data_IF_165802281802
#
_entry.id   IF_165802281802
#
_cell.length_a   1.000
_cell.length_b   1.000
_cell.length_c   1.000
_cell.angle_alpha   90.00
_cell.angle_beta   90.00
_cell.angle_gamma   90.00
#
_symmetry.space_group_name_H-M   'P 1'
#
loop_
_entity.id
_entity.type
_entity.pdbx_description
1 polymer ?
#
# COMPACT_ATOMS: atom_id res chain seq x y z
N UNK A 1 11.38 35.43 4.67
CA UNK A 1 11.38 34.73 3.92
C UNK A 1 11.39 33.51 4.86
N UNK A 2 10.46 32.63 5.08
CA UNK A 2 10.53 31.02 5.22
C UNK A 2 11.45 30.22 4.44
N UNK A 3 12.58 29.83 4.11
CA UNK A 3 13.33 29.25 3.48
C UNK A 3 12.17 27.73 3.21
N UNK A 4 12.03 27.61 1.41
CA UNK A 4 11.06 26.00 1.73
C UNK A 4 12.27 25.22 2.17
N UNK A 5 11.97 24.25 2.84
CA UNK A 5 12.79 23.62 3.36
C UNK A 5 12.41 21.64 4.02
N UNK A 6 11.03 21.77 3.33
CA UNK A 6 10.64 20.53 3.16
C UNK A 6 9.83 20.45 2.22
N UNK A 7 9.31 18.83 1.81
CA UNK A 7 8.33 18.85 0.40
C UNK A 7 7.18 19.47 0.13
N UNK A 8 6.03 19.69 1.70
CA UNK A 8 4.94 20.48 1.43
C UNK A 8 5.05 21.80 1.45
N UNK A 9 6.31 22.60 1.86
CA UNK A 9 6.14 24.12 1.04
C UNK A 9 6.65 24.19 -0.05
N UNK A 10 7.18 22.88 -0.60
CA UNK A 10 7.35 22.97 -2.64
C UNK A 10 6.45 22.52 -3.17
N UNK A 11 5.70 22.08 -2.36
CA UNK A 11 3.83 21.51 -2.63
C UNK A 11 3.09 22.53 -2.97
N UNK A 12 3.15 23.37 -1.65
CA UNK A 12 2.39 24.71 -1.57
C UNK A 12 2.81 25.28 -2.45
N UNK A 13 4.00 26.11 -3.03
CA UNK A 13 4.98 26.90 -3.90
C UNK A 13 4.36 26.54 -5.22
N UNK A 14 4.16 25.47 -5.44
CA UNK A 14 3.86 24.70 -6.88
C UNK A 14 2.53 24.78 -7.19
N UNK A 15 1.25 24.97 -6.16
CA UNK A 15 0.38 24.52 -6.08
C UNK A 15 -0.54 26.33 -6.43
N UNK A 16 0.54 27.25 -5.94
CA UNK A 16 0.38 28.97 -6.28
C UNK A 16 0.77 29.03 -6.84
N UNK A 17 1.65 28.65 -8.24
CA UNK A 17 2.38 29.04 -9.03
C UNK A 17 3.53 29.79 -8.74
N UNK A 18 4.19 29.57 -7.71
CA UNK A 18 5.64 30.68 -7.31
C UNK A 18 6.39 29.87 -7.33
N UNK A 19 7.14 29.59 -9.04
CA UNK A 19 8.08 28.86 -9.20
C UNK A 19 9.79 29.55 -9.32
N UNK A 20 9.86 30.48 -8.55
CA UNK A 20 10.58 31.53 -8.46
C UNK A 20 11.12 31.15 -6.80
N UNK A 21 9.99 30.54 -5.94
CA UNK A 21 10.62 30.28 -4.39
C UNK A 21 11.22 29.17 -4.54
N UNK A 22 11.35 28.35 -5.56
CA UNK A 22 12.18 26.93 -5.67
C UNK A 22 13.49 27.32 -6.09
N UNK A 23 14.17 28.41 -7.10
CA UNK A 23 15.30 28.67 -7.28
C UNK A 23 16.59 28.73 -6.00
N UNK A 24 17.26 28.52 -5.69
CA UNK A 24 18.03 28.45 -4.38
C UNK A 24 18.33 26.54 -4.25
N UNK A 25 17.37 26.22 -4.35
CA UNK A 25 17.16 25.29 -3.64
C UNK A 25 17.87 23.78 -4.27
N UNK A 26 18.69 23.19 -3.48
CA UNK A 26 19.37 21.58 -3.97
C UNK A 26 18.04 20.26 -3.84
N UNK A 27 18.45 19.72 -4.93
CA UNK A 27 18.06 18.72 -5.13
C UNK A 27 18.38 17.20 -4.12
N UNK A 28 17.23 16.82 -3.74
CA UNK A 28 17.55 15.86 -2.76
C UNK A 28 16.69 14.64 -2.93
N UNK A 29 16.92 13.84 -1.74
CA UNK A 29 16.24 12.39 -1.37
C UNK A 29 14.50 12.62 -2.20
N UNK A 30 13.76 13.60 -2.21
CA UNK A 30 12.32 13.88 -2.35
C UNK A 30 12.27 14.91 -3.19
N UNK A 31 13.37 15.34 -3.94
CA UNK A 31 13.18 16.09 -5.01
C UNK A 31 14.39 16.18 -5.73
N UNK A 32 13.58 16.44 -6.91
CA UNK A 32 14.21 15.83 -8.71
C UNK A 32 14.38 17.30 -9.78
N UNK A 33 14.58 17.66 -10.29
CA UNK A 33 14.70 18.67 -11.50
C UNK A 33 15.21 18.79 -12.60
N UNK A 34 14.07 18.66 -13.98
CA UNK A 34 14.34 18.12 -15.18
C UNK A 34 14.44 19.50 -15.96
N UNK A 35 15.10 19.86 -16.61
CA UNK A 35 15.09 21.22 -17.73
C UNK A 35 14.45 20.67 -18.63
N UNK A 36 14.49 19.32 -19.60
CA UNK A 36 13.23 19.28 -20.30
C UNK A 36 12.29 18.14 -19.89
N UNK A 37 10.88 17.56 -20.47
CA UNK A 37 10.58 16.80 -20.46
C UNK A 37 10.78 15.61 -21.23
N UNK A 38 10.48 14.28 -20.57
CA UNK A 38 10.83 12.93 -20.54
C UNK A 38 10.21 12.40 -22.16
N UNK A 39 11.44 12.49 -22.93
CA UNK A 39 10.48 12.41 -24.86
C UNK A 39 9.99 11.11 -24.89
N UNK A 40 8.82 10.60 -24.42
CA UNK A 40 8.76 9.08 -24.46
C UNK A 40 8.28 8.40 -26.15
N UNK A 41 8.32 9.36 -26.67
CA UNK A 41 8.56 9.49 -28.77
C UNK A 41 9.61 8.58 -29.28
N UNK A 42 10.81 9.13 -28.38
CA UNK A 42 12.24 8.98 -29.01
C UNK A 42 12.69 7.74 -28.46
N UNK A 43 12.06 7.07 -27.81
CA UNK A 43 12.91 5.62 -27.73
C UNK A 43 12.67 5.32 -25.88
N UNK A 44 13.30 3.59 -25.77
CA UNK A 44 12.70 3.33 -24.67
C UNK A 44 13.54 3.86 -23.81
N UNK A 45 14.76 4.62 -23.74
CA UNK A 45 15.58 5.18 -22.80
C UNK A 45 14.34 6.00 -21.92
N UNK A 46 13.96 6.83 -22.87
CA UNK A 46 13.57 8.03 -21.96
C UNK A 46 12.00 7.57 -21.14
N UNK A 47 11.06 6.40 -21.80
CA UNK A 47 9.97 5.79 -21.06
C UNK A 47 10.85 5.31 -20.03
N UNK A 48 11.65 4.65 -20.11
CA UNK A 48 11.91 3.85 -18.74
C UNK A 48 13.23 4.83 -17.63
N UNK A 49 13.31 5.51 -17.90
CA UNK A 49 13.98 6.93 -17.35
C UNK A 49 12.67 7.61 -16.09
N UNK A 50 11.56 7.66 -16.93
CA UNK A 50 10.21 8.28 -16.26
C UNK A 50 9.94 7.25 -15.09
N UNK A 51 9.55 6.32 -15.47
CA UNK A 51 9.29 5.23 -14.84
C UNK A 51 10.17 4.75 -13.37
N UNK A 52 11.54 4.73 -13.89
CA UNK A 52 12.55 4.57 -13.21
C UNK A 52 12.92 5.42 -11.78
N UNK A 53 12.47 6.78 -12.29
CA UNK A 53 12.49 8.44 -11.22
C UNK A 53 11.23 8.28 -10.23
N UNK A 54 9.93 7.65 -11.00
CA UNK A 54 8.91 7.48 -10.34
C UNK A 54 8.54 6.21 -9.23
N UNK A 55 9.17 5.10 -9.57
CA UNK A 55 9.50 4.13 -9.01
C UNK A 55 10.75 4.33 -7.73
N UNK A 56 11.37 4.79 -7.75
CA UNK A 56 12.43 5.28 -6.49
C UNK A 56 11.97 6.19 -5.68
N UNK A 57 11.27 7.20 -6.47
CA UNK A 57 10.39 8.36 -5.07
C UNK A 57 9.07 7.21 -4.42
N UNK A 58 8.30 6.76 -4.93
CA UNK A 58 7.43 5.70 -4.43
C UNK A 58 7.71 4.69 -3.43
N UNK A 59 9.44 4.16 -3.63
CA UNK A 59 9.99 3.81 -2.91
C UNK A 59 10.47 4.47 -1.14
N UNK A 60 10.80 5.94 -1.07
CA UNK A 60 10.95 6.38 0.22
C UNK A 60 9.92 6.14 1.16
N UNK A 61 9.97 6.78 1.85
CA UNK A 61 8.97 7.04 2.83
C UNK A 61 8.14 8.31 3.12
N UNK A 62 8.74 9.54 1.63
CA UNK A 62 7.82 10.87 2.43
C UNK A 62 7.52 10.96 0.50
N UNK A 63 7.64 10.08 -0.14
CA UNK A 63 7.28 10.04 -1.85
C UNK A 63 8.61 11.24 -2.08
N UNK A 64 7.79 11.86 -3.07
CA UNK A 64 8.88 12.77 -3.65
C UNK A 64 8.49 13.54 -5.18
N UNK A 65 8.91 14.51 -5.52
CA UNK A 65 8.56 15.40 -6.41
C UNK A 65 9.78 15.31 -7.92
N UNK A 66 8.96 15.05 -8.80
CA UNK A 66 9.62 15.22 -10.05
C UNK A 66 9.49 16.46 -10.59
N UNK A 67 10.06 17.63 -11.10
CA UNK A 67 9.90 18.81 -11.50
C UNK A 67 10.48 19.53 -12.75
N UNK A 68 9.69 19.38 -14.32
CA UNK A 68 10.21 19.83 -15.32
C UNK A 68 10.27 20.74 -15.74
N UNK A 69 11.16 21.48 -15.84
CA UNK A 69 10.90 22.85 -16.36
C UNK A 69 11.80 23.62 -15.63
N UNK A 70 13.38 23.33 -14.71
CA UNK A 70 14.00 24.00 -14.40
C UNK A 70 15.53 23.49 -14.84
N UNK A 71 16.56 24.24 -14.72
CA UNK A 71 17.78 23.95 -14.78
C UNK A 71 18.71 23.93 -13.35
N UNK A 72 19.65 22.96 -13.10
CA UNK A 72 20.57 23.32 -11.98
C UNK A 72 21.69 23.74 -12.20
N UNK A 73 22.27 24.36 -11.51
CA UNK A 73 23.99 24.32 -11.57
C UNK A 73 24.81 23.38 -10.82
N UNK A 74 25.42 22.92 -10.64
CA UNK A 74 26.68 21.89 -9.37
C UNK A 74 27.49 22.58 -9.43
N UNK A 75 27.66 22.91 -7.94
CA UNK A 75 28.82 23.41 -7.06
C UNK A 75 28.97 22.43 -6.02
N UNK A 76 30.45 22.16 -5.68
CA UNK A 76 30.98 21.49 -4.72
C UNK A 76 30.03 20.08 -4.64
N UNK A 77 30.08 19.37 -5.95
CA UNK A 77 28.99 18.27 -5.72
C UNK A 77 27.71 18.31 -5.57
N UNK A 78 26.92 19.46 -5.47
CA UNK A 78 25.81 19.53 -4.82
C UNK A 78 25.25 20.19 -6.03
N UNK A 79 23.81 19.56 -6.68
CA UNK A 79 22.91 20.58 -7.69
C UNK A 79 22.00 21.17 -7.15
N UNK A 80 21.70 22.39 -7.35
CA UNK A 80 21.04 23.76 -7.26
C UNK A 80 20.21 24.00 -8.23
N UNK A 81 18.84 23.96 -7.77
CA UNK A 81 18.22 25.13 -8.86
C UNK A 81 18.30 26.63 -9.28
N UNK A 82 18.97 26.77 -10.38
CA UNK A 82 19.21 27.81 -10.89
C UNK A 82 18.87 28.82 -11.84
N UNK A 83 17.63 28.52 -12.34
CA UNK A 83 16.61 29.07 -13.46
C UNK A 83 15.53 28.13 -13.58
N UNK A 84 14.10 28.58 -13.94
CA UNK A 84 12.55 28.59 -14.15
C UNK A 84 13.15 28.62 -15.59
N UNK A 85 12.73 27.30 -16.43
CA UNK A 85 13.00 27.03 -17.50
C UNK A 85 12.07 26.14 -18.69
N UNK A 86 10.63 26.67 -18.96
CA UNK A 86 9.75 26.55 -19.53
C UNK A 86 9.80 25.79 -19.93
N UNK A 87 8.96 24.59 -20.36
CA UNK A 87 9.40 23.73 -21.57
C UNK A 87 7.53 24.04 -22.20
N UNK A 88 8.01 23.82 -23.60
CA UNK A 88 6.17 23.89 -24.52
C UNK A 88 5.62 22.66 -24.01
N UNK A 89 3.95 23.37 -24.08
CA UNK A 89 2.89 22.53 -23.47
C UNK A 89 2.86 21.17 -24.74
N UNK A 90 2.62 21.55 -26.04
CA UNK A 90 2.61 20.69 -26.93
C UNK A 90 3.80 18.95 -27.18
N UNK A 91 5.14 19.26 -25.89
CA UNK A 91 5.90 18.58 -26.32
C UNK A 91 5.10 17.18 -24.63
N UNK A 92 4.46 17.82 -23.79
CA UNK A 92 4.07 16.95 -22.49
C UNK A 92 2.60 16.18 -22.83
N UNK A 93 2.79 15.05 -22.80
CA UNK A 93 1.22 14.85 -22.53
C UNK A 93 1.21 13.62 -21.34
N UNK A 94 0.23 14.37 -20.27
CA UNK A 94 0.18 13.72 -18.36
C UNK A 94 -0.41 12.45 -18.81
N UNK A 95 -1.57 12.26 -19.62
CA UNK A 95 -2.41 11.04 -19.98
C UNK A 95 -1.13 10.08 -20.61
N UNK A 96 -0.51 10.06 -21.53
CA UNK A 96 0.71 9.22 -21.85
C UNK A 96 1.73 8.82 -20.42
N UNK A 97 2.09 9.80 -19.61
CA UNK A 97 2.70 10.13 -18.80
C UNK A 97 2.16 8.80 -17.45
N UNK A 98 0.91 8.92 -17.30
CA UNK A 98 0.36 8.42 -16.64
C UNK A 98 0.24 6.90 -16.98
N UNK A 99 -0.55 6.27 -18.06
CA UNK A 99 -0.43 5.21 -18.51
C UNK A 99 0.60 4.51 -18.95
N UNK A 100 1.97 5.44 -19.09
CA UNK A 100 3.19 4.27 -18.95
C UNK A 100 3.94 3.88 -17.36
N UNK A 101 3.25 4.84 -16.59
CA UNK A 101 3.49 4.34 -15.50
C UNK A 101 2.64 3.11 -14.72
N UNK A 102 1.77 3.50 -14.98
CA UNK A 102 0.81 2.56 -15.06
C UNK A 102 0.43 1.22 -15.18
N UNK A 103 1.34 1.20 -16.31
CA UNK A 103 1.64 -0.04 -17.12
C UNK A 103 2.93 -0.54 -16.39
N UNK A 104 3.80 0.13 -16.65
CA UNK A 104 5.32 -0.24 -15.68
C UNK A 104 5.83 -0.15 -14.08
N UNK A 105 5.00 0.28 -13.81
CA UNK A 105 5.02 1.01 -11.66
C UNK A 105 4.41 -0.28 -11.24
N UNK A 106 5.01 -1.03 -10.49
CA UNK A 106 4.10 -2.05 -10.06
C UNK A 106 4.57 -1.94 -8.47
N UNK A 107 3.61 -2.17 -7.32
CA UNK A 107 2.23 -2.06 -7.47
C UNK A 107 2.36 -0.65 -8.29
N UNK A 108 0.70 -0.35 -8.84
CA UNK A 108 0.35 0.75 -9.12
C UNK A 108 0.44 1.97 -7.93
N UNK A 109 1.22 3.29 -8.77
CA UNK A 109 0.96 4.41 -7.51
C UNK A 109 -0.27 4.87 -7.34
N UNK A 110 -0.51 5.07 -5.88
CA UNK A 110 -1.47 5.86 -5.45
C UNK A 110 -1.42 7.23 -5.44
N UNK A 111 -2.51 7.71 -5.57
CA UNK A 111 -2.79 9.04 -5.57
C UNK A 111 -1.86 10.06 -6.47
N UNK A 112 -1.58 9.41 -7.34
CA UNK A 112 -0.24 9.91 -8.46
C UNK A 112 -0.86 11.62 -9.25
N UNK A 113 -0.20 12.38 -8.74
CA UNK A 113 -0.69 13.75 -9.37
C UNK A 113 0.03 14.07 -10.59
N UNK A 114 -0.24 14.37 -11.60
CA UNK A 114 0.92 15.81 -12.69
C UNK A 114 0.55 16.40 -13.08
N UNK A 115 0.83 17.75 -12.53
CA UNK A 115 0.23 19.15 -12.58
C UNK A 115 0.61 20.47 -13.51
N UNK A 116 0.18 20.26 -14.84
CA UNK A 116 0.75 21.72 -15.38
C UNK A 116 0.45 22.81 -14.69
N UNK A 117 1.96 23.82 -14.90
CA UNK A 117 1.34 25.49 -14.43
C UNK A 117 2.09 25.89 -15.20
N UNK A 118 0.87 26.85 -15.85
CA UNK A 118 1.17 27.68 -17.00
C UNK A 118 2.43 29.23 -16.53
N UNK A 119 3.35 29.22 -17.38
CA UNK A 119 3.89 30.49 -17.54
C UNK A 119 3.77 31.36 -18.45
N UNK A 120 3.75 30.86 -19.68
CA UNK A 120 3.75 32.14 -20.77
C UNK A 120 3.34 31.15 -21.78
N UNK A 121 2.76 31.96 -22.78
CA UNK A 121 1.83 31.33 -23.85
C UNK A 121 2.34 29.98 -24.19
N UNK A 122 1.58 28.98 -24.23
CA UNK A 122 1.85 27.41 -24.32
C UNK A 122 3.42 26.65 -24.22
N UNK A 123 4.04 27.19 -23.05
CA UNK A 123 4.82 27.00 -22.15
C UNK A 123 4.93 27.05 -20.42
N UNK A 124 5.33 26.01 -19.79
CA UNK A 124 5.11 26.10 -18.42
C UNK A 124 5.70 25.15 -17.64
N UNK A 125 5.80 24.62 -16.47
CA UNK A 125 6.35 23.69 -15.37
C UNK A 125 5.55 22.61 -15.63
N UNK A 126 5.80 21.02 -15.87
CA UNK A 126 5.11 19.93 -15.26
C UNK A 126 6.00 19.48 -13.91
N UNK A 127 4.78 19.57 -12.94
CA UNK A 127 4.91 18.80 -11.42
C UNK A 127 4.29 17.19 -11.45
N UNK A 128 5.15 16.49 -11.25
CA UNK A 128 5.02 15.18 -10.86
C UNK A 128 5.00 15.16 -8.94
N UNK A 129 4.08 14.70 -8.76
CA UNK A 129 3.86 14.75 -7.41
C UNK A 129 3.42 13.04 -7.37
N UNK A 130 4.34 12.55 -6.56
CA UNK A 130 4.35 10.85 -5.84
C UNK A 130 4.57 11.06 -4.78
N UNK A 131 3.22 10.62 -3.72
CA UNK A 131 2.73 10.71 -2.29
C UNK A 131 3.52 9.58 -1.84
N UNK A 132 3.60 9.93 -0.77
CA UNK A 132 4.21 8.63 0.52
C UNK A 132 3.32 7.06 0.32
N UNK A 133 3.48 5.96 -0.74
CA UNK A 133 3.68 5.01 -0.35
C UNK A 133 3.18 4.33 0.92
N UNK A 134 2.37 3.52 1.04
CA UNK A 134 2.00 2.24 2.08
C UNK A 134 3.20 1.45 2.24
N UNK A 135 4.16 1.34 3.07
CA UNK A 135 4.95 0.40 3.58
C UNK A 135 4.68 -1.02 3.19
N UNK A 136 3.36 -1.54 3.42
CA UNK A 136 2.97 -2.63 2.76
C UNK A 136 3.30 -2.52 1.16
N UNK A 137 2.91 -1.68 0.49
CA UNK A 137 2.83 -1.57 -0.97
C UNK A 137 4.18 -2.09 -1.63
N UNK A 138 5.45 -1.87 -0.20
CA UNK A 138 6.78 -0.99 -1.00
C UNK A 138 7.63 -2.76 -0.98
N UNK A 139 8.09 -3.13 -1.90
CA UNK A 139 8.93 -2.29 -2.93
C UNK A 139 7.72 -1.87 -4.37
N UNK A 140 7.78 -1.06 -4.92
CA UNK A 140 7.68 -0.51 -6.39
C UNK A 140 8.89 -1.06 -7.32
N UNK A 141 8.67 -2.21 -8.25
CA UNK A 141 9.49 -2.61 -9.03
C UNK A 141 9.39 -2.03 -10.99
N UNK A 142 10.11 -2.56 -11.20
CA UNK A 142 9.80 -1.58 -13.07
C UNK A 142 10.34 -3.04 -13.70
N UNK A 143 9.99 -2.77 -15.21
CA UNK A 143 10.71 -4.06 -15.79
C UNK A 143 12.39 -3.45 -15.88
N UNK A 144 13.43 -4.60 -16.00
CA UNK A 144 14.63 -3.95 -15.67
C UNK A 144 15.12 -3.28 -17.10
N UNK A 145 15.62 -2.24 -16.69
CA UNK A 145 16.67 -1.64 -18.44
C UNK A 145 16.73 -2.52 -19.48
N UNK A 146 16.35 -1.66 -20.56
CA UNK A 146 17.21 -2.62 -21.73
C UNK A 146 18.63 -1.60 -21.56
N UNK A 147 19.71 -2.59 -21.46
CA UNK A 147 21.20 -1.94 -21.79
C UNK A 147 21.09 -1.57 -22.88
N UNK A 148 22.29 -1.10 -23.54
CA UNK A 148 22.71 -0.53 -25.44
C UNK A 148 22.29 -1.75 -26.18
N UNK A 149 22.48 -2.86 -25.53
CA UNK A 149 21.65 -4.30 -26.25
C UNK A 149 20.55 -4.08 -25.85
N UNK A 150 19.23 -4.18 -26.99
CA UNK A 150 18.22 -4.63 -26.73
C UNK A 150 17.46 -6.07 -26.64
N UNK A 151 18.16 -6.93 -26.06
CA UNK A 151 18.21 -8.40 -26.48
C UNK A 151 17.81 -9.14 -24.91
N UNK A 152 17.73 -8.74 -23.99
CA UNK A 152 17.23 -9.37 -22.45
C UNK A 152 16.17 -8.29 -22.04
N UNK A 153 14.75 -7.77 -21.82
CA UNK A 153 14.31 -7.14 -21.25
C UNK A 153 13.35 -8.40 -20.21
N UNK A 154 14.07 -9.36 -19.89
CA UNK A 154 13.26 -10.22 -18.86
C UNK A 154 13.54 -10.53 -17.83
N UNK A 155 13.91 -9.25 -16.90
CA UNK A 155 13.43 -8.90 -15.50
C UNK A 155 12.88 -7.93 -14.92
N UNK A 156 12.76 -7.95 -13.25
CA UNK A 156 12.61 -6.81 -12.77
C UNK A 156 13.45 -6.16 -12.34
N UNK A 157 13.21 -5.06 -11.91
CA UNK A 157 14.83 -4.16 -11.04
C UNK A 157 13.46 -2.88 -9.76
N UNK A 158 14.37 -3.16 -8.60
CA UNK A 158 13.64 -2.17 -8.16
C UNK A 158 14.73 -1.24 -7.79
N UNK A 159 14.28 0.13 -8.21
CA UNK A 159 14.78 1.47 -7.80
C UNK A 159 14.91 1.86 -6.38
N UNK A 160 15.96 2.30 -6.18
CA UNK A 160 16.08 2.79 -4.32
C UNK A 160 16.55 4.44 -4.59
N UNK A 161 15.87 5.00 -3.57
CA UNK A 161 16.72 6.18 -3.89
C UNK A 161 17.74 6.56 -2.54
N UNK A 162 18.87 7.21 -3.10
CA UNK A 162 19.53 7.32 -1.89
C UNK A 162 20.28 8.55 -2.23
N UNK A 163 19.96 9.55 -1.44
CA UNK A 163 20.06 10.79 -1.40
C UNK A 163 19.53 11.14 -3.09
N UNK A 164 19.98 12.21 -3.83
CA UNK A 164 20.19 12.89 -4.74
C UNK A 164 19.73 11.78 -5.94
N UNK A 165 20.34 10.40 -5.65
CA UNK A 165 20.74 9.31 -6.74
C UNK A 165 19.32 8.22 -5.95
N UNK A 166 19.34 7.83 -7.69
CA UNK A 166 18.86 6.13 -7.65
C UNK A 166 20.10 5.27 -7.76
N UNK A 167 19.61 4.12 -7.19
CA UNK A 167 20.22 2.85 -7.35
C UNK A 167 19.49 1.85 -7.71
N UNK A 168 19.53 0.99 -8.18
CA UNK A 168 18.99 -0.67 -8.17
C UNK A 168 19.39 -1.55 -7.08
N UNK A 169 18.52 -2.74 -6.37
CA UNK A 169 18.86 -3.57 -5.31
C UNK A 169 19.85 -4.29 -6.06
N UNK A 170 20.96 -5.26 -5.65
CA UNK A 170 21.72 -6.28 -6.33
C UNK A 170 20.75 -7.23 -6.28
N UNK A 171 21.34 -8.30 -7.24
CA UNK A 171 20.84 -9.42 -7.52
C UNK A 171 20.56 -10.16 -5.62
N UNK A 172 21.17 -10.36 -5.25
CA UNK A 172 21.58 -10.64 -3.81
C UNK A 172 20.64 -9.89 -3.02
N UNK A 173 20.25 -8.97 -2.80
CA UNK A 173 19.68 -8.15 -1.97
C UNK A 173 17.98 -8.37 -2.18
N UNK A 174 17.97 -8.48 -3.60
CA UNK A 174 16.46 -9.19 -4.18
C UNK A 174 16.24 -10.50 -3.71
N UNK A 175 17.28 -11.02 -3.66
CA UNK A 175 17.13 -12.95 -3.71
C UNK A 175 16.87 -12.97 -2.18
N UNK A 176 17.75 -12.05 -1.32
CA UNK A 176 17.18 -12.05 0.09
C UNK A 176 15.61 -11.65 0.75
N UNK A 177 15.47 -10.66 -0.32
CA UNK A 177 14.29 -10.79 0.06
C UNK A 177 12.85 -11.13 -0.17
N UNK A 178 13.30 -11.79 -1.24
CA UNK A 178 12.45 -12.57 -1.53
C UNK A 178 12.08 -13.92 -1.35
N UNK A 179 13.37 -14.63 -0.82
CA UNK A 179 13.16 -15.55 0.21
C UNK A 179 12.98 -15.48 1.18
N UNK A 180 13.39 -13.91 2.12
CA UNK A 180 12.46 -13.95 3.72
C UNK A 180 10.93 -14.12 3.22
N UNK A 181 10.12 -13.47 2.02
CA UNK A 181 8.64 -13.39 1.61
C UNK A 181 8.48 -14.67 1.64
N UNK A 182 9.16 -15.66 0.98
CA UNK A 182 8.31 -16.96 0.86
C UNK A 182 8.80 -17.87 1.96
N UNK A 183 9.60 -17.54 3.12
CA UNK A 183 9.24 -18.24 4.47
C UNK A 183 8.14 -17.72 5.10
N UNK A 184 7.78 -16.58 5.45
CA UNK A 184 6.48 -16.24 6.09
C UNK A 184 5.55 -16.30 5.13
N UNK A 185 5.19 -16.42 4.04
CA UNK A 185 4.33 -17.04 3.11
C UNK A 185 4.07 -18.40 2.55
N UNK A 186 5.11 -19.28 2.59
CA UNK A 186 5.45 -20.10 1.68
C UNK A 186 6.25 -20.41 0.44
N UNK A 187 6.60 -20.70 -0.27
CA UNK A 187 7.41 -21.10 -1.62
C UNK A 187 6.22 -21.57 -2.30
N UNK A 188 6.06 -20.96 -3.68
CA UNK A 188 5.24 -21.95 -4.43
C UNK A 188 5.87 -22.94 -4.86
N UNK A 189 5.25 -23.93 -4.91
CA UNK A 189 4.64 -25.35 -5.59
C UNK A 189 4.95 -25.71 -7.17
N UNK A 190 5.64 -26.36 -7.45
CA UNK A 190 5.80 -26.81 -8.67
C UNK A 190 4.64 -26.66 -10.25
N UNK A 191 3.75 -27.87 -8.83
CA UNK A 191 2.02 -27.34 -9.79
C UNK A 191 1.31 -25.88 -10.02
N UNK A 192 2.17 -24.88 -9.55
CA UNK A 192 1.82 -22.98 -9.49
C UNK A 192 2.20 -22.82 -10.99
N UNK A 193 3.15 -23.89 -11.92
CA UNK A 193 3.74 -22.87 -12.87
C UNK A 193 2.54 -23.56 -14.00
N UNK A 194 1.64 -24.55 -14.18
CA UNK A 194 0.86 -25.12 -14.93
C UNK A 194 -0.20 -23.83 -14.60
N UNK A 195 -0.95 -23.08 -13.49
CA UNK A 195 -1.46 -22.33 -12.91
C UNK A 195 -1.56 -21.11 -14.35
N UNK A 196 -0.01 -20.50 -14.52
CA UNK A 196 0.60 -19.65 -15.43
C UNK A 196 -0.26 -19.34 -17.12
N UNK A 197 -0.59 -20.84 -17.18
CA UNK A 197 -1.35 -20.72 -18.57
C UNK A 197 -2.49 -20.53 -18.74
N UNK A 198 -3.34 -20.45 -17.36
CA UNK A 198 -5.35 -20.67 -17.23
C UNK A 198 -5.37 -19.22 -16.75
N UNK A 199 -4.70 -18.34 -16.69
CA UNK A 199 -4.68 -16.93 -16.28
C UNK A 199 -5.43 -15.76 -17.64
N UNK A 200 -5.01 -15.96 -18.44
CA UNK A 200 -5.71 -15.30 -19.32
C UNK A 200 -6.93 -15.08 -20.51
N UNK A 201 -7.63 -16.60 -19.63
CA UNK A 201 -9.33 -16.85 -20.55
C UNK A 201 -10.41 -16.47 -19.03
N UNK A 202 -10.46 -16.33 -17.98
CA UNK A 202 -11.80 -15.81 -17.17
C UNK A 202 -12.24 -14.62 -17.09
N UNK A 203 -13.04 -13.72 -17.58
CA UNK A 203 -13.87 -12.57 -17.61
C UNK A 203 -14.32 -12.61 -15.62
N UNK A 204 -14.53 -13.95 -15.64
CA UNK A 204 -15.41 -14.18 -14.22
C UNK A 204 -14.24 -14.23 -12.83
N UNK A 205 -13.12 -13.86 -13.10
CA UNK A 205 -12.34 -13.31 -11.75
C UNK A 205 -12.44 -11.83 -11.52
N UNK A 206 -12.46 -10.73 -11.79
CA UNK A 206 -12.55 -9.76 -11.87
C UNK A 206 -13.35 -9.23 -10.43
N UNK A 207 -14.48 -9.60 -9.93
CA UNK A 207 -15.28 -9.13 -9.16
C UNK A 207 -14.78 -9.83 -7.45
N UNK A 208 -14.54 -11.57 -7.64
CA UNK A 208 -14.16 -11.98 -6.80
C UNK A 208 -12.53 -11.57 -6.02
N UNK A 209 -11.52 -10.85 -6.96
CA UNK A 209 -10.64 -10.48 -6.88
C UNK A 209 -10.87 -8.83 -5.99
N UNK A 210 -11.72 -8.49 -6.64
CA UNK A 210 -11.99 -6.91 -5.73
C UNK A 210 -12.31 -7.42 -4.38
N UNK A 211 -13.18 -7.97 -4.57
CA UNK A 211 -14.15 -8.56 -3.30
C UNK A 211 -12.35 -9.26 -2.19
N UNK A 212 -12.22 -9.87 -2.76
CA UNK A 212 -10.84 -10.38 -1.91
C UNK A 212 -9.72 -9.35 -1.65
N UNK A 213 -9.58 -8.48 -2.12
CA UNK A 213 -8.85 -7.50 -1.89
C UNK A 213 -9.43 -6.38 -0.72
N UNK A 214 -10.78 -6.12 -0.90
CA UNK A 214 -11.39 -5.56 0.41
C UNK A 214 -11.05 -5.92 1.74
N UNK A 215 -11.23 -7.95 1.76
CA UNK A 215 -11.35 -8.50 2.68
C UNK A 215 -10.24 -8.08 3.60
N UNK A 216 -8.97 -8.46 2.59
CA UNK A 216 -7.65 -8.16 3.33
C UNK A 216 -7.64 -6.75 3.92
N UNK A 217 -8.03 -5.26 3.20
CA UNK A 217 -8.02 -3.97 3.48
C UNK A 217 -8.79 -4.27 5.14
N UNK A 218 -9.87 -4.35 4.95
CA UNK A 218 -10.50 -4.87 6.45
C UNK A 218 -9.87 -5.30 7.51
N UNK A 219 -9.20 -6.78 7.06
CA UNK A 219 -8.52 -7.45 7.96
C UNK A 219 -7.03 -7.58 7.36
N UNK A 220 -5.97 -7.23 7.42
CA UNK A 220 -4.54 -7.42 6.99
C UNK A 220 -4.07 -9.02 8.04
N UNK A 221 -3.82 -10.07 7.31
CA UNK A 221 -3.04 -11.46 7.62
C UNK A 221 -2.79 -10.80 9.12
N UNK A 222 -1.54 -9.23 9.34
CA UNK A 222 -0.66 -9.83 10.25
C UNK A 222 -1.01 -8.17 11.42
N UNK A 223 -2.72 -8.20 11.45
CA UNK A 223 -2.90 -7.80 12.40
C UNK A 223 -2.92 -7.90 13.76
N UNK A 224 -2.22 -6.65 14.28
CA UNK A 224 -2.05 -7.57 15.47
C UNK A 224 -3.01 -7.82 16.40
N UNK A 225 -4.56 -7.41 16.41
CA UNK A 225 -5.77 -7.75 17.46
C UNK A 225 -5.83 -9.38 16.68
N UNK A 226 -5.15 -9.91 15.46
CA UNK A 226 -6.17 -11.34 14.82
C UNK A 226 -4.84 -11.89 15.95
N UNK A 227 -3.59 -11.70 15.93
CA UNK A 227 -2.59 -12.32 16.96
C UNK A 227 -3.21 -12.22 17.85
N UNK A 228 -3.49 -10.89 19.04
CA UNK A 228 -4.13 -11.32 20.48
C UNK A 228 -4.94 -12.28 20.19
N UNK A 229 -6.14 -12.41 19.25
CA UNK A 229 -7.35 -13.37 19.42
C UNK A 229 -6.81 -14.86 19.14
N UNK A 230 -5.54 -14.83 18.25
CA UNK A 230 -4.71 -16.51 18.16
C UNK A 230 -4.20 -16.65 19.65
N UNK A 231 -3.54 -15.68 20.34
CA UNK A 231 -2.82 -16.08 21.63
C UNK A 231 -3.39 -16.10 22.91
N UNK A 232 -4.54 -15.63 22.90
CA UNK A 232 -5.97 -15.62 24.43
C UNK A 232 -6.31 -16.09 24.34
N UNK A 233 -6.53 -17.35 25.27
CA UNK A 233 -7.59 -18.17 25.83
C UNK A 233 -6.92 -18.25 27.03
N UNK A 234 -7.37 -18.47 27.65
CA UNK A 234 -9.06 -17.72 27.84
C UNK A 234 -9.15 -16.31 27.39
N UNK A 235 -10.44 -15.68 26.84
CA UNK A 235 -10.94 -14.45 26.88
C UNK A 235 -11.30 -13.70 27.76
N UNK A 236 -10.43 -14.05 29.34
CA UNK A 236 -11.15 -12.66 30.10
C UNK A 236 -10.82 -11.40 30.18
N UNK A 237 -9.96 -11.34 29.49
CA UNK A 237 -9.88 -9.91 29.67
C UNK A 237 -9.31 -9.43 27.88
N UNK A 238 -9.89 -8.16 27.52
CA UNK A 238 -9.65 -8.22 25.54
C UNK A 238 -9.09 -6.79 25.56
N UNK A 239 -8.07 -5.99 25.16
CA UNK A 239 -8.07 -4.99 24.74
C UNK A 239 -8.51 -4.22 24.13
N UNK A 240 -9.27 -2.52 24.55
CA UNK A 240 -10.02 -1.67 23.85
C UNK A 240 -9.91 -1.97 22.42
N UNK A 241 -8.35 -1.67 22.14
CA UNK A 241 -7.75 -1.98 20.90
C UNK A 241 -8.50 -3.10 19.94
N UNK A 242 -8.61 -4.16 20.78
CA UNK A 242 -9.03 -5.45 19.87
C UNK A 242 -11.22 -5.09 19.52
N UNK A 243 -11.26 -4.88 20.64
CA UNK A 243 -12.69 -4.50 20.62
C UNK A 243 -12.64 -3.85 18.82
N UNK A 244 -12.40 -2.03 19.21
CA UNK A 244 -12.04 -1.70 18.31
C UNK A 244 -11.98 -2.06 16.73
N UNK A 245 -11.21 -2.80 16.83
CA UNK A 245 -10.52 -3.13 15.77
C UNK A 245 -11.67 -4.54 15.02
N UNK A 246 -11.95 -5.24 16.06
CA UNK A 246 -13.53 -6.51 15.62
C UNK A 246 -14.58 -5.01 14.60
N UNK A 247 -14.98 -4.49 16.15
CA UNK A 247 -15.98 -3.34 15.08
C UNK A 247 -15.84 -2.76 14.01
N UNK A 248 -14.58 -2.16 13.87
CA UNK A 248 -14.52 -0.99 12.71
C UNK A 248 -14.44 -2.56 11.31
N UNK A 249 -13.37 -3.67 11.92
CA UNK A 249 -13.81 -4.62 10.73
C UNK A 249 -14.63 -5.74 10.21
N UNK A 250 -16.15 -5.18 10.98
CA UNK A 250 -17.36 -5.72 10.88
C UNK A 250 -18.20 -4.70 9.87
N UNK A 251 -18.11 -3.73 10.71
CA UNK A 251 -18.33 -2.32 9.37
C UNK A 251 -17.59 -2.38 8.08
N UNK A 252 -16.29 -2.23 7.79
CA UNK A 252 -16.12 -2.24 6.78
C UNK A 252 -16.46 -3.67 5.91
N UNK A 253 -16.79 -4.47 6.38
CA UNK A 253 -17.38 -5.82 5.74
C UNK A 253 -19.10 -6.13 5.52
N UNK A 254 -20.23 -5.61 6.38
CA UNK A 254 -21.42 -5.45 6.54
C UNK A 254 -21.66 -4.65 5.40
N UNK A 255 -21.49 -3.24 5.25
CA UNK A 255 -21.16 -2.10 4.14
C UNK A 255 -21.42 -2.42 2.69
N UNK A 256 -20.20 -3.64 2.79
CA UNK A 256 -19.53 -3.68 1.49
C UNK A 256 -20.44 -4.76 0.32
N UNK A 257 -21.17 -3.83 -0.56
CA UNK A 257 -21.88 -4.52 -1.27
C UNK A 257 -21.75 -5.08 -2.38
N UNK A 258 -20.22 -5.73 -2.76
CA UNK A 258 -19.68 -6.69 -3.34
C UNK A 258 -19.86 -7.98 -3.15
N UNK A 259 -20.22 -9.09 -3.44
CA UNK A 259 -20.70 -10.08 -3.74
C UNK A 259 -19.56 -11.34 -4.44
N UNK A 260 -18.69 -12.21 -3.91
CA UNK A 260 -18.58 -13.30 -4.60
C UNK A 260 -19.52 -14.24 -5.71
N UNK A 261 -18.87 -13.65 -6.84
CA UNK A 261 -19.55 -14.93 -8.33
C UNK A 261 -19.11 -16.24 -7.47
N UNK A 262 -18.08 -16.55 -7.19
CA UNK A 262 -18.00 -18.13 -6.96
C UNK A 262 -18.57 -18.03 -5.41
N UNK A 263 -19.23 -19.49 -5.11
CA UNK A 263 -20.50 -19.96 -5.22
C UNK A 263 -19.48 -20.46 -3.25
N UNK A 264 -18.29 -21.06 -3.33
CA UNK A 264 -17.37 -21.27 -2.57
C UNK A 264 -16.52 -20.25 -1.35
N UNK A 265 -16.35 -19.22 -2.95
CA UNK A 265 -15.97 -18.37 -2.05
C UNK A 265 -17.66 -17.44 -1.05
N UNK A 266 -18.38 -16.74 -1.51
CA UNK A 266 -19.53 -16.81 -1.22
C UNK A 266 -20.07 -17.41 0.04
N UNK A 267 -20.23 -18.50 -0.03
CA UNK A 267 -20.11 -19.22 1.48
C UNK A 267 -19.69 -19.58 2.43
N UNK A 268 -18.52 -19.54 1.86
CA UNK A 268 -17.08 -19.39 2.91
C UNK A 268 -17.13 -17.53 3.75
N UNK A 269 -17.26 -16.79 2.72
CA UNK A 269 -17.86 -15.52 3.28
C UNK A 269 -18.58 -15.15 4.04
N UNK A 270 -19.92 -15.64 3.59
CA UNK A 270 -21.06 -15.12 4.90
C UNK A 270 -20.95 -16.53 5.68
N UNK A 271 -19.93 -17.27 6.32
CA UNK A 271 -19.71 -18.10 7.07
C UNK A 271 -19.23 -17.38 8.08
N UNK A 272 -17.88 -17.13 7.72
CA UNK A 272 -17.28 -16.12 8.48
C UNK A 272 -17.77 -14.45 8.69
N UNK A 273 -18.55 -13.84 7.76
CA UNK A 273 -19.58 -13.13 7.94
C UNK A 273 -20.17 -12.94 9.75
N UNK A 274 -20.70 -13.88 10.00
CA UNK A 274 -21.76 -14.88 10.85
C UNK A 274 -21.03 -14.96 11.95
N UNK A 275 -19.67 -15.23 12.04
CA UNK A 275 -18.69 -16.06 12.95
C UNK A 275 -18.58 -13.92 13.69
N UNK A 276 -17.82 -13.03 12.83
CA UNK A 276 -17.45 -12.02 13.19
C UNK A 276 -18.21 -11.37 13.75
N UNK A 277 -19.85 -11.53 13.22
CA UNK A 277 -20.89 -10.50 14.13
C UNK A 277 -20.80 -11.10 15.03
N UNK A 278 -21.12 -12.79 15.59
CA UNK A 278 -21.26 -13.16 16.64
C UNK A 278 -20.13 -12.74 17.67
N UNK A 279 -18.77 -12.83 17.52
CA UNK A 279 -17.55 -12.42 18.40
C UNK A 279 -17.62 -11.10 18.42
N UNK A 280 -18.58 -9.61 17.87
CA UNK A 280 -18.75 -8.59 18.20
C UNK A 280 -19.62 -8.44 19.19
N UNK A 281 -20.74 -9.08 18.77
CA UNK A 281 -21.91 -9.27 20.30
C UNK A 281 -20.96 -9.65 21.50
N UNK A 282 -20.57 -10.95 21.49
CA UNK A 282 -19.59 -11.35 22.62
C UNK A 282 -19.06 -9.95 23.47
N UNK A 283 -18.15 -9.15 22.05
CA UNK A 283 -17.17 -8.70 22.63
C UNK A 283 -17.68 -7.40 23.56
N UNK A 284 -19.19 -6.67 23.01
CA UNK A 284 -20.10 -5.97 23.74
C UNK A 284 -20.85 -6.28 25.21
N UNK A 285 -20.81 -7.34 25.29
CA UNK A 285 -21.57 -7.89 26.37
C UNK A 285 -20.12 -7.50 27.76
N UNK A 286 -18.64 -7.81 27.19
CA UNK A 286 -17.87 -6.64 28.17
C UNK A 286 -17.79 -5.42 28.70
N UNK A 287 -17.20 -5.44 30.11
CA UNK A 287 -17.27 -4.29 31.17
C UNK A 287 -16.17 -3.62 30.94
N UNK A 288 -16.24 -2.53 31.26
CA UNK A 288 -15.08 -1.43 31.56
C UNK A 288 -14.75 -1.82 33.05
N UNK A 289 -13.83 -2.04 33.55
CA UNK A 289 -13.09 -2.42 35.01
C UNK A 289 -13.59 -0.93 35.85
N UNK A 290 -14.31 -1.24 37.17
CA UNK A 290 -14.98 -0.06 37.92
C UNK A 290 -13.30 0.96 38.44
N UNK A 291 -12.42 -0.06 38.73
CA UNK A 291 -11.48 0.70 39.61
C UNK A 291 -9.74 0.32 37.89
N UNK A 292 -10.16 0.24 37.10
CA UNK A 292 -9.47 0.52 35.97
C UNK A 292 -8.57 2.22 35.42
N UNK A 293 -7.59 1.57 34.99
CA UNK A 293 -7.12 3.11 34.34
C UNK A 293 -8.08 4.38 33.27
N UNK A 294 -8.02 5.17 33.64
CA UNK A 294 -8.92 5.75 32.75
C UNK A 294 -8.15 7.02 32.03
N UNK A 295 -8.09 6.41 30.71
CA UNK A 295 -9.37 5.61 30.01
C UNK A 295 -9.04 4.53 29.97
N UNK A 296 -10.16 3.87 29.72
CA UNK A 296 -9.72 2.36 29.67
C UNK A 296 -9.05 1.93 28.22
N UNK A 297 -7.96 0.94 29.13
CA UNK A 297 -7.22 0.16 28.05
C UNK A 297 -7.78 -1.45 28.19
N UNK A 298 -8.16 -2.38 28.64
CA UNK A 298 -9.56 -3.16 28.53
C UNK A 298 -10.71 -3.03 29.01
N UNK A 299 -11.31 -4.10 28.37
CA UNK A 299 -12.55 -4.36 28.52
C UNK A 299 -12.71 -6.11 29.68
N UNK A 300 -13.75 -6.37 30.15
CA UNK A 300 -13.42 -7.27 31.00
C UNK A 300 -14.20 -8.41 31.15
N UNK A 301 -14.84 -9.78 32.04
CA UNK A 301 -15.67 -10.27 32.33
C UNK A 301 -15.66 -9.75 33.27
N UNK A 302 -16.45 -9.14 34.05
CA UNK A 302 -16.77 -8.96 35.72
C UNK A 302 -16.50 -10.08 36.49
N UNK A 303 -15.24 -9.72 37.52
CA UNK A 303 -14.25 -10.79 38.06
C UNK A 303 -15.54 -11.41 39.10
N UNK A 304 -16.17 -10.50 39.50
CA UNK A 304 -17.09 -10.82 40.92
C UNK A 304 -18.13 -11.41 40.89
N UNK A 305 -18.59 -11.94 39.17
CA UNK A 305 -19.48 -12.59 39.21
C UNK A 305 -18.97 -14.12 39.59
N UNK A 306 -17.59 -13.94 39.88
CA UNK A 306 -17.30 -15.90 40.22
C UNK A 306 -17.45 -16.21 41.35
N UNK A 307 -18.25 -15.37 42.06
CA UNK A 307 -18.61 -15.53 43.35
C UNK A 307 -20.24 -15.07 43.79
N UNK A 308 -20.72 -13.97 42.73
CA UNK A 308 -21.75 -13.53 42.81
C UNK A 308 -22.94 -14.45 41.80
N UNK A 309 -22.49 -14.75 40.55
CA UNK A 309 -23.15 -15.91 40.14
C UNK A 309 -22.23 -16.88 38.93
N UNK A 310 -21.49 -17.60 39.39
CA UNK A 310 -20.69 -18.35 38.87
C UNK A 310 -20.59 -18.91 37.78
N UNK A 311 -22.01 -19.22 37.71
CA UNK A 311 -22.44 -20.00 35.93
C UNK A 311 -23.28 -18.97 35.19
N UNK A 312 -23.57 -17.93 35.25
CA UNK A 312 -23.31 -16.67 34.04
C UNK A 312 -22.12 -16.31 34.06
N UNK A 313 -20.79 -16.50 34.87
CA UNK A 313 -19.26 -16.38 34.63
C UNK A 313 -19.03 -17.40 33.76
N UNK A 314 -19.06 -18.88 33.89
CA UNK A 314 -18.32 -19.82 33.06
C UNK A 314 -19.25 -19.50 32.00
N UNK A 315 -20.80 -19.18 31.83
CA UNK A 315 -21.58 -19.66 30.31
C UNK A 315 -20.75 -18.61 29.64
N UNK A 316 -20.77 -17.26 30.17
CA UNK A 316 -20.26 -15.66 29.09
C UNK A 316 -18.78 -16.04 28.97
N UNK A 317 -17.08 -16.53 29.84
CA UNK A 317 -16.37 -16.93 29.21
C UNK A 317 -16.09 -18.12 28.30
N UNK A 318 -17.43 -18.92 28.35
CA UNK A 318 -17.26 -20.45 27.26
C UNK A 318 -17.84 -19.60 25.95
N UNK A 319 -18.65 -18.98 25.83
CA UNK A 319 -19.84 -18.31 25.35
C UNK A 319 -18.37 -17.17 24.23
N UNK A 320 -18.14 -16.69 24.82
CA UNK A 320 -16.80 -15.81 24.43
C UNK A 320 -15.81 -16.45 23.54
N UNK A 321 -14.81 -17.30 24.13
CA UNK A 321 -13.84 -18.13 23.67
C UNK A 321 -14.49 -19.04 22.65
N UNK A 322 -15.58 -19.43 22.75
CA UNK A 322 -16.28 -20.19 21.38
C UNK A 322 -16.58 -19.14 20.25
N UNK A 323 -17.24 -18.19 20.77
CA UNK A 323 -17.30 -17.55 19.50
C UNK A 323 -15.72 -17.04 18.60
N UNK A 324 -14.60 -16.59 20.09
CA UNK A 324 -12.84 -16.47 18.92
C UNK A 324 -12.67 -18.10 18.30
N UNK A 325 -12.87 -18.83 18.90
CA UNK A 325 -12.32 -20.31 17.82
C UNK A 325 -13.32 -20.26 17.15
N UNK A 326 -14.59 -20.28 16.70
CA UNK A 326 -15.61 -20.03 15.34
C UNK A 326 -15.08 -19.36 14.50
N UNK A 327 -15.13 -17.91 15.16
CA UNK A 327 -14.43 -17.00 14.24
C UNK A 327 -12.71 -17.67 13.40
N UNK A 328 -11.89 -17.85 14.05
CA UNK A 328 -11.01 -18.73 13.82
C UNK A 328 -10.60 -19.39 12.86
N UNK A 329 -11.60 -20.38 13.35
CA UNK A 329 -11.95 -20.85 12.21
C UNK A 329 -12.56 -20.78 11.31
N UNK A 330 -13.80 -19.97 10.69
CA UNK A 330 -14.46 -19.42 9.37
C UNK A 330 -13.07 -18.87 9.21
N UNK A 331 -12.82 -17.83 9.72
CA UNK A 331 -11.45 -16.88 8.99
C UNK A 331 -10.05 -17.91 8.40
N UNK A 332 -9.91 -19.08 8.68
CA UNK A 332 -8.98 -20.01 8.41
C UNK A 332 -9.50 -20.97 6.71
N UNK A 333 -10.81 -20.73 7.11
CA UNK A 333 -11.42 -22.06 5.80
C UNK A 333 -12.03 -20.31 4.63
N UNK A 334 -12.13 -19.15 5.18
CA UNK A 334 -12.05 -18.54 4.36
C UNK A 334 -10.48 -17.82 3.44
N UNK A 335 -9.75 -17.92 4.12
CA UNK A 335 -8.33 -17.53 3.80
C UNK A 335 -7.97 -19.23 2.82
N UNK A 336 -8.18 -20.60 3.18
CA UNK A 336 -7.86 -21.21 2.17
C UNK A 336 -8.44 -21.54 0.97
N UNK A 337 -10.00 -21.06 1.33
CA UNK A 337 -10.96 -20.89 -0.31
C UNK A 337 -10.35 -19.66 -0.56
N UNK A 338 -9.80 -18.50 -0.23
CA UNK A 338 -9.37 -17.50 -1.19
C UNK A 338 -7.98 -18.21 -1.85
N UNK A 339 -7.18 -18.96 -1.52
CA UNK A 339 -5.93 -19.61 -1.55
C UNK A 339 -6.41 -20.57 -2.75
N UNK A 340 -7.23 -21.48 -2.61
CA UNK A 340 -7.50 -22.46 -3.41
C UNK A 340 -8.22 -21.84 -5.53
N UNK A 341 -8.28 -20.38 -4.74
CA UNK A 341 -8.85 -19.76 -6.36
C UNK A 341 -7.88 -18.89 -6.66
N UNK A 342 -6.44 -18.57 -6.34
CA UNK A 342 -5.85 -17.40 -6.17
C UNK A 342 -5.67 -16.08 -5.87
N UNK A 343 -6.54 -15.95 -5.25
CA UNK A 343 -7.09 -14.77 -5.13
C UNK A 343 -6.04 -14.24 -3.47
N UNK A 344 -5.56 -14.69 -3.06
CA UNK A 344 -4.15 -14.36 -2.54
C UNK A 344 -2.97 -13.96 -3.38
N UNK A 345 -2.88 -13.20 -3.55
CA UNK A 345 -1.37 -12.67 -4.23
C UNK A 345 -1.03 -11.42 -3.93
#
# INVERSE_FOLDING_TARGET
>A
MLGLVNIDDVRKALSAGDLEALIGLEECGWMDVKSGPYMLDKGAHHKEELVKDVAAFANTSTGGLLIIGFKTRTANAVETISEVTPVPRALVNTDTYRKLIDERVFPQVQDLELTWIDRSEGKGVLSIDIPAQPAAARPFVIPAPTGKDEKSASGLAVPVRRGDRTVFWSGPEAHRRLSAGWMAIGSPSADDSSALGALEKSPAAVPDRAKAQRILVAMPFDAPWLRFMQSQSPMRRVRVEVTQAVDKALDDLLFDDVDFLDHELGSAHSAFKESLGRLHTELEGMFTPEDGPNPPVYVEVPPEWKRTDPERYKQTMAALSGARDDFLEARTELMNALNRKGLLT
#
